data_IF_761841147514
#
_entry.id   IF_761841147514
#
_cell.length_a   1.000
_cell.length_b   1.000
_cell.length_c   1.000
_cell.angle_alpha   90.00
_cell.angle_beta   90.00
_cell.angle_gamma   90.00
#
_symmetry.space_group_name_H-M   'P 1'
#
loop_
_entity.id
_entity.type
_entity.pdbx_description
1 polymer ?
#
# COMPACT_ATOMS: atom_id res chain seq x y z
N UNK A 1 15.02 -34.02 -53.73
CA UNK A 1 14.09 -32.78 -52.99
C UNK A 1 14.26 -33.04 -51.39
N UNK A 2 14.70 -32.37 -50.24
CA UNK A 2 14.75 -32.60 -49.13
C UNK A 2 13.81 -32.48 -48.03
N UNK A 3 13.39 -33.78 -47.02
CA UNK A 3 12.09 -33.40 -46.59
C UNK A 3 12.30 -32.40 -46.01
N UNK A 4 11.29 -32.07 -45.62
CA UNK A 4 11.18 -30.21 -44.53
C UNK A 4 9.98 -30.96 -43.20
N UNK A 5 10.98 -31.15 -42.12
CA UNK A 5 10.29 -31.68 -40.51
C UNK A 5 9.68 -30.24 -40.59
N UNK A 6 8.66 -30.16 -39.68
CA UNK A 6 7.75 -29.67 -39.58
C UNK A 6 7.91 -29.46 -38.30
N UNK A 7 9.04 -28.67 -37.42
CA UNK A 7 8.86 -28.49 -36.19
C UNK A 7 7.76 -28.00 -34.93
N UNK A 8 6.99 -28.99 -34.52
CA UNK A 8 6.33 -28.50 -33.93
C UNK A 8 6.37 -28.33 -32.57
N UNK A 9 6.70 -26.71 -32.23
CA UNK A 9 6.71 -26.15 -31.43
C UNK A 9 5.72 -26.73 -29.44
N UNK A 10 6.27 -26.97 -28.65
CA UNK A 10 5.60 -27.29 -27.37
C UNK A 10 4.97 -26.18 -26.87
N UNK A 11 3.43 -26.49 -27.06
CA UNK A 11 2.96 -25.51 -26.22
C UNK A 11 3.03 -25.92 -24.64
N UNK A 12 4.08 -25.32 -24.01
CA UNK A 12 3.98 -25.40 -22.49
C UNK A 12 2.44 -25.39 -21.74
N UNK A 13 1.82 -26.11 -21.36
CA UNK A 13 0.85 -26.06 -20.80
C UNK A 13 0.73 -24.42 -19.54
N UNK A 14 -0.27 -23.40 -19.80
CA UNK A 14 -0.26 -22.42 -18.82
C UNK A 14 -0.86 -23.45 -17.78
N UNK A 15 -0.25 -23.44 -16.75
CA UNK A 15 -0.42 -24.01 -14.74
C UNK A 15 -0.75 -22.56 -14.83
N UNK A 16 -2.26 -22.71 -14.35
CA UNK A 16 -3.31 -22.10 -13.82
C UNK A 16 -2.73 -22.07 -12.41
N UNK A 17 -1.84 -21.29 -12.08
CA UNK A 17 -2.09 -20.70 -10.58
C UNK A 17 -2.87 -19.48 -10.79
N UNK A 18 -4.10 -19.94 -10.20
CA UNK A 18 -4.60 -18.56 -9.94
C UNK A 18 -3.70 -17.36 -9.11
N UNK A 19 -3.34 -16.17 -9.52
CA UNK A 19 -3.15 -15.31 -9.17
C UNK A 19 -4.36 -14.54 -8.25
N UNK A 20 -4.07 -14.60 -6.91
CA UNK A 20 -4.94 -13.80 -6.42
C UNK A 20 -4.34 -12.49 -6.80
N UNK A 21 -5.22 -11.49 -7.46
CA UNK A 21 -4.19 -10.35 -7.93
C UNK A 21 -3.85 -9.35 -6.58
N UNK A 22 -2.46 -9.25 -6.68
CA UNK A 22 -1.98 -8.09 -5.41
C UNK A 22 -3.10 -7.26 -5.38
N UNK A 23 -3.11 -7.27 -4.02
CA UNK A 23 -4.62 -6.47 -3.14
C UNK A 23 -3.78 -5.13 -3.35
N UNK A 24 -4.64 -3.95 -3.69
CA UNK A 24 -3.67 -2.62 -3.60
C UNK A 24 -4.91 -1.83 -3.22
N UNK A 25 -4.57 -0.36 -2.83
CA UNK A 25 -4.63 0.30 -2.26
C UNK A 25 -4.78 1.97 -2.51
N UNK A 26 -6.03 3.10 -2.76
CA UNK A 26 -5.61 4.15 -2.81
C UNK A 26 -4.59 5.33 -1.87
N UNK A 27 -4.54 4.13 -0.47
CA UNK A 27 -3.99 5.22 0.95
C UNK A 27 -3.08 3.94 1.59
N UNK A 28 -1.83 3.94 1.60
CA UNK A 28 -0.97 3.20 2.06
C UNK A 28 0.32 3.82 2.98
N UNK A 29 0.22 3.35 4.08
CA UNK A 29 1.09 3.72 5.32
C UNK A 29 1.97 2.64 5.99
N UNK A 30 3.11 3.49 6.26
CA UNK A 30 4.15 2.64 6.80
C UNK A 30 4.51 3.27 8.65
N UNK A 31 4.40 2.59 9.55
CA UNK A 31 4.60 3.05 10.88
C UNK A 31 6.13 2.35 11.18
N UNK A 32 6.89 3.48 12.27
CA UNK A 32 8.12 2.89 12.04
C UNK A 32 8.34 3.57 13.65
N UNK A 33 9.40 2.96 14.04
CA UNK A 33 10.16 4.18 15.51
C UNK A 33 10.79 5.32 14.86
N UNK A 34 10.93 6.34 15.38
CA UNK A 34 11.89 7.34 14.97
C UNK A 34 13.36 7.34 14.83
N UNK A 35 13.72 6.40 16.02
CA UNK A 35 14.93 5.56 16.42
C UNK A 35 15.49 4.77 15.17
N UNK A 36 15.03 3.93 14.44
CA UNK A 36 15.05 3.00 13.81
C UNK A 36 15.14 3.32 11.89
N UNK A 37 14.42 4.47 11.96
CA UNK A 37 14.16 5.66 10.60
C UNK A 37 13.22 4.37 9.60
N UNK A 38 12.87 5.08 8.70
CA UNK A 38 12.14 4.30 7.18
C UNK A 38 13.06 3.24 6.62
N UNK A 39 13.16 2.17 6.49
CA UNK A 39 13.94 1.17 5.59
C UNK A 39 13.82 1.51 3.82
N UNK A 40 14.14 1.25 2.90
CA UNK A 40 13.90 1.11 1.91
C UNK A 40 12.96 -0.16 1.63
N UNK A 41 13.03 -1.33 2.22
CA UNK A 41 12.14 -2.47 2.01
C UNK A 41 10.97 -2.25 2.45
N UNK A 42 10.19 -1.39 3.05
CA UNK A 42 9.51 -0.28 4.03
C UNK A 42 8.65 0.25 2.79
N UNK A 43 9.43 0.94 2.34
CA UNK A 43 8.79 2.06 0.93
C UNK A 43 8.89 1.30 0.32
N UNK A 44 9.58 0.39 -0.34
CA UNK A 44 9.11 -0.76 -1.77
C UNK A 44 7.97 -1.76 -1.01
N UNK A 45 7.60 -1.99 -0.25
CA UNK A 45 6.30 -2.49 0.41
C UNK A 45 5.34 -1.58 0.14
N UNK A 46 5.14 0.01 0.80
CA UNK A 46 4.46 0.32 0.52
C UNK A 46 3.85 0.81 -1.07
N UNK A 47 4.79 1.35 -1.90
CA UNK A 47 4.79 1.16 -3.14
C UNK A 47 4.35 -0.28 -4.11
N UNK A 48 4.98 -1.33 -3.41
CA UNK A 48 3.97 -2.50 -4.30
C UNK A 48 2.36 -2.77 -4.16
N UNK A 49 1.71 -1.95 -2.60
CA UNK A 49 0.85 -1.94 -2.24
C UNK A 49 0.11 -1.02 -3.02
N UNK A 50 0.56 0.32 -3.51
CA UNK A 50 -0.42 1.46 -3.75
C UNK A 50 -0.54 1.28 -5.09
N UNK A 51 -2.09 1.81 -5.23
CA UNK A 51 -3.01 1.16 -6.31
C UNK A 51 -2.61 2.34 -7.83
N UNK A 52 -1.16 2.98 -7.48
CA UNK A 52 -0.83 4.34 -8.01
C UNK A 52 0.46 4.53 -8.68
N UNK A 53 1.54 4.97 -9.30
CA UNK A 53 2.75 5.13 -9.49
C UNK A 53 3.05 6.86 -9.11
N UNK A 54 1.96 8.15 -8.99
CA UNK A 54 1.87 8.97 -8.96
C UNK A 54 1.56 9.20 -7.41
N UNK A 55 1.55 9.93 -6.29
CA UNK A 55 1.11 9.95 -4.97
C UNK A 55 2.09 11.71 -4.43
N UNK A 56 1.17 11.55 -3.55
CA UNK A 56 1.16 12.45 -2.76
C UNK A 56 1.93 11.90 -1.32
N UNK A 57 2.91 12.16 -0.11
CA UNK A 57 3.65 12.17 1.24
C UNK A 57 2.84 12.71 1.78
N UNK A 58 2.05 11.84 3.01
CA UNK A 58 1.83 12.54 4.30
C UNK A 58 2.94 11.84 5.17
N UNK A 59 3.20 12.95 6.16
CA UNK A 59 3.48 11.96 8.01
C UNK A 59 2.86 12.58 8.96
N UNK A 60 2.36 11.67 9.70
CA UNK A 60 2.25 11.38 10.48
C UNK A 60 2.45 11.08 12.02
N UNK A 61 2.48 11.82 13.23
CA UNK A 61 3.27 11.75 14.42
C UNK A 61 2.36 10.76 15.26
N UNK A 62 2.62 10.04 15.65
CA UNK A 62 2.22 9.23 16.54
C UNK A 62 2.76 9.05 18.11
N UNK A 63 2.62 8.69 19.17
CA UNK A 63 2.83 8.78 20.40
C UNK A 63 3.92 7.84 20.78
N UNK A 64 4.86 7.79 21.57
CA UNK A 64 5.58 6.84 21.84
C UNK A 64 6.98 6.55 20.67
N UNK A 65 7.19 7.80 20.07
CA UNK A 65 8.56 7.88 19.46
C UNK A 65 7.88 7.12 17.82
N UNK A 66 6.51 7.39 17.88
CA UNK A 66 6.30 5.90 16.20
C UNK A 66 6.29 7.76 14.86
N UNK A 67 6.62 6.94 13.97
CA UNK A 67 6.22 8.10 13.12
C UNK A 67 5.55 6.80 11.73
N UNK A 68 4.51 7.56 11.25
CA UNK A 68 3.93 6.85 9.98
C UNK A 68 4.03 7.62 8.92
N UNK A 69 4.71 7.41 7.62
CA UNK A 69 4.44 7.81 6.05
C UNK A 69 3.47 7.06 5.07
N UNK A 70 2.50 8.23 4.84
CA UNK A 70 1.20 7.81 4.08
C UNK A 70 2.04 7.83 2.52
N UNK A 71 1.20 7.06 1.86
CA UNK A 71 1.56 7.20 0.27
C UNK A 71 -0.09 7.37 -0.09
N UNK A 72 -0.65 8.58 -0.97
CA UNK A 72 -1.94 8.79 -0.98
C UNK A 72 -1.66 8.55 -2.98
N UNK A 73 -2.64 7.80 -3.35
CA UNK A 73 -2.30 8.22 -4.88
C UNK A 73 -2.95 9.81 -5.13
N UNK A 74 -2.65 10.03 -6.33
CA UNK A 74 -2.31 11.51 -6.80
C UNK A 74 -3.96 11.54 -6.88
N UNK A 75 -4.69 10.68 -7.58
CA UNK A 75 -5.91 11.16 -8.36
C UNK A 75 -7.16 10.89 -7.14
N UNK A 76 -6.73 9.93 -5.97
CA UNK A 76 -7.21 10.31 -4.48
C UNK A 76 -6.96 11.92 -3.71
N UNK A 77 -5.83 11.96 -3.84
CA UNK A 77 -5.64 13.51 -3.36
C UNK A 77 -6.43 14.80 -3.99
N UNK A 78 -6.16 14.88 -5.23
CA UNK A 78 -6.57 15.85 -6.21
C UNK A 78 -8.07 15.99 -5.89
N UNK A 79 -8.67 14.90 -5.64
CA UNK A 79 -9.91 14.89 -5.12
C UNK A 79 -10.60 15.36 -4.21
N UNK A 80 -9.51 15.34 -3.04
CA UNK A 80 -9.92 15.69 -1.61
C UNK A 80 -10.11 17.59 -1.31
N UNK A 81 -10.50 17.78 -0.35
CA UNK A 81 -10.26 18.90 0.40
C UNK A 81 -9.27 19.37 1.20
N UNK A 82 -8.93 19.88 1.56
CA UNK A 82 -7.96 20.16 2.81
C UNK A 82 -8.82 19.54 4.18
N UNK A 83 -9.54 20.26 4.43
CA UNK A 83 -10.62 19.40 5.92
C UNK A 83 -10.64 18.04 5.47
N UNK A 84 -10.57 17.52 4.68
CA UNK A 84 -10.54 15.72 3.87
C UNK A 84 -9.55 15.19 4.22
N UNK A 85 -8.47 15.33 4.14
CA UNK A 85 -6.83 15.24 4.22
C UNK A 85 -6.25 15.39 5.71
N UNK A 86 -7.21 16.59 6.36
CA UNK A 86 -7.27 16.53 8.25
C UNK A 86 -8.18 15.80 8.98
N UNK A 87 -9.07 15.34 8.33
CA UNK A 87 -9.89 14.49 8.89
C UNK A 87 -9.20 12.78 8.95
N UNK A 88 -8.63 12.51 7.66
CA UNK A 88 -8.26 11.86 7.15
C UNK A 88 -6.40 11.21 8.45
N UNK A 89 -5.99 12.37 8.40
CA UNK A 89 -4.74 12.06 9.20
C UNK A 89 -5.25 12.52 10.78
N UNK A 90 -6.61 13.02 11.65
CA UNK A 90 -6.97 12.52 12.36
C UNK A 90 -7.28 11.07 12.65
N UNK A 91 -8.40 10.53 11.39
CA UNK A 91 -8.38 9.15 11.32
C UNK A 91 -7.36 8.23 11.81
N UNK A 92 -5.94 8.52 10.98
CA UNK A 92 -5.01 7.63 11.18
C UNK A 92 -4.16 7.88 12.70
N UNK A 93 -4.13 9.09 12.87
CA UNK A 93 -3.46 9.50 14.22
C UNK A 93 -4.27 8.62 15.49
N UNK A 94 -5.73 8.30 15.36
CA UNK A 94 -6.44 7.56 16.13
C UNK A 94 -5.77 5.71 16.09
N UNK A 95 -5.85 5.40 15.37
CA UNK A 95 -4.97 4.31 15.06
C UNK A 95 -3.78 4.05 15.57
N UNK A 96 -2.76 5.22 15.11
CA UNK A 96 -1.29 5.24 16.05
C UNK A 96 -1.12 4.83 17.47
N UNK A 97 -2.29 5.80 17.80
CA UNK A 97 -2.14 5.76 19.01
C UNK A 97 -2.92 4.88 19.86
N UNK A 98 -3.51 4.15 19.50
CA UNK A 98 -4.56 3.05 20.56
C UNK A 98 -4.79 1.78 19.94
N UNK A 99 -4.05 0.62 20.55
CA UNK A 99 -3.27 -0.53 19.82
C UNK A 99 -4.93 -1.28 19.86
N UNK A 100 -6.08 -0.99 20.73
CA UNK A 100 -6.95 -1.52 20.31
C UNK A 100 -8.23 -0.80 18.53
N UNK A 101 -7.63 -0.65 18.55
CA UNK A 101 -8.50 0.16 17.33
C UNK A 101 -7.38 -0.32 16.28
N UNK A 102 -6.44 -1.07 16.14
CA UNK A 102 -5.55 -1.66 15.37
C UNK A 102 -6.03 -3.27 14.29
N UNK A 103 -6.21 -2.27 13.18
CA UNK A 103 -6.39 -4.02 12.60
C UNK A 103 -5.49 -4.72 12.42
N UNK A 104 -5.85 -6.42 12.80
CA UNK A 104 -5.24 -7.08 12.48
C UNK A 104 -4.44 -7.40 10.90
N UNK A 105 -5.07 -6.75 10.10
CA UNK A 105 -4.53 -7.44 8.54
C UNK A 105 -3.90 -5.97 8.42
N UNK A 106 -4.50 -4.83 9.12
CA UNK A 106 -3.53 -3.78 8.53
C UNK A 106 -4.37 -2.66 7.89
N UNK A 107 -5.66 -3.21 7.54
CA UNK A 107 -6.29 -2.58 6.44
C UNK A 107 -7.54 -1.76 7.81
N UNK A 108 -8.11 -1.15 6.60
CA UNK A 108 -8.86 0.57 7.25
C UNK A 108 -9.66 0.80 6.32
N UNK A 109 -10.52 1.42 6.61
CA UNK A 109 -11.92 1.91 6.20
C UNK A 109 -11.89 3.17 6.11
N UNK A 110 -11.13 4.29 5.64
CA UNK A 110 -11.82 5.92 5.76
C UNK A 110 -12.75 6.00 4.91
N UNK A 111 -14.31 6.64 5.10
CA UNK A 111 -15.03 7.29 4.58
C UNK A 111 -15.52 5.74 2.99
N UNK A 112 -15.31 5.64 2.12
CA UNK A 112 -15.08 4.78 1.28
C UNK A 112 -13.85 4.61 0.34
N UNK A 113 -12.97 4.77 0.66
CA UNK A 113 -11.68 4.98 0.62
C UNK A 113 -11.19 3.33 1.63
N UNK A 114 -10.64 2.60 0.56
CA UNK A 114 -9.70 1.34 1.57
C UNK A 114 -8.11 1.98 1.77
N UNK A 115 -7.59 1.51 2.99
CA UNK A 115 -6.27 1.73 3.25
C UNK A 115 -5.94 0.42 3.65
N UNK A 116 -3.96 0.66 3.83
CA UNK A 116 -3.59 -0.34 4.47
C UNK A 116 -2.22 -0.03 5.33
N UNK A 117 -2.17 -0.03 6.31
CA UNK A 117 -1.21 0.16 7.49
C UNK A 117 -0.26 -0.94 7.90
N UNK A 118 1.60 -1.14 6.76
CA UNK A 118 2.49 -1.85 7.29
C UNK A 118 2.77 -1.40 8.65
N UNK A 119 3.54 -2.06 9.27
CA UNK A 119 4.43 -1.99 10.64
C UNK A 119 5.99 -2.66 10.11
N UNK A 120 6.88 -1.60 10.49
CA UNK A 120 8.43 -1.84 10.31
C UNK A 120 9.11 -2.42 11.51
#
# INVERSE_FOLDING_TARGET
MKEMKTKTRLSCGESSTTEAGNKTFPIVGVQFCADDYLTSAGMQKMMSLLNSDEFEIRQIDGKCNTIAYFLISAELYDSLETADVHEMEAFIGVVLDDVEEESPDGEYTWRDHRMHLEYQ
#
